data_IF_040011265147
#
_entry.id   IF_040011265147
#
_cell.length_a   1.000
_cell.length_b   1.000
_cell.length_c   1.000
_cell.angle_alpha   90.00
_cell.angle_beta   90.00
_cell.angle_gamma   90.00
#
_symmetry.space_group_name_H-M   'P 1'
#
loop_
_entity.id
_entity.type
_entity.pdbx_description
1 polymer ?
#
# COMPACT_ATOMS: atom_id res chain seq x y z
N UNK A 1 -3.15 -17.14 4.28
CA UNK A 1 -2.07 -18.77 4.34
C UNK A 1 -2.26 -19.46 5.28
N UNK A 2 -2.39 -19.26 6.25
CA UNK A 2 -2.53 -19.87 7.90
C UNK A 2 -4.05 -21.17 7.06
N UNK A 3 -5.22 -20.50 6.64
CA UNK A 3 -6.50 -21.16 5.87
C UNK A 3 -6.36 -21.90 4.72
N UNK A 4 -5.36 -21.41 4.09
CA UNK A 4 -4.99 -22.01 2.69
C UNK A 4 -5.76 -20.98 1.64
N UNK A 5 -6.30 -19.79 1.77
CA UNK A 5 -7.19 -18.94 1.09
C UNK A 5 -6.13 -18.08 0.47
N UNK A 6 -4.99 -17.81 1.39
CA UNK A 6 -3.86 -16.72 0.67
C UNK A 6 -2.30 -17.36 0.45
N UNK A 7 -1.97 -18.43 -0.84
CA UNK A 7 -0.87 -19.07 -0.94
C UNK A 7 0.19 -17.96 -0.59
N UNK A 8 0.34 -16.89 -0.63
CA UNK A 8 1.67 -16.54 -0.25
C UNK A 8 1.36 -14.97 0.12
N UNK A 9 2.17 -14.16 1.17
CA UNK A 9 2.05 -12.36 1.47
C UNK A 9 3.73 -12.03 1.43
N UNK A 10 3.61 -11.42 0.81
CA UNK A 10 4.83 -10.16 0.49
C UNK A 10 4.87 -8.76 1.18
N UNK A 11 5.55 -8.23 1.75
CA UNK A 11 5.30 -7.33 3.17
C UNK A 11 6.48 -6.80 2.46
N UNK A 12 6.26 -5.01 2.73
CA UNK A 12 7.61 -4.17 2.15
C UNK A 12 7.45 -3.78 3.26
N UNK A 13 8.35 -3.13 3.48
CA UNK A 13 8.27 -2.56 5.35
C UNK A 13 9.69 -1.61 5.28
N UNK A 14 9.66 -0.42 5.98
CA UNK A 14 10.75 0.38 5.72
C UNK A 14 11.71 0.34 7.05
N UNK A 15 11.19 -0.51 7.97
CA UNK A 15 12.11 -0.81 9.35
C UNK A 15 12.26 -2.16 9.00
N UNK A 16 14.06 -2.56 9.41
CA UNK A 16 14.34 -3.86 9.67
C UNK A 16 14.09 -4.18 10.80
N UNK A 17 13.99 -3.12 11.85
CA UNK A 17 13.65 -3.24 13.45
C UNK A 17 12.07 -4.00 13.70
N UNK A 18 11.28 -3.53 12.83
CA UNK A 18 9.96 -3.71 12.50
C UNK A 18 9.68 -5.33 12.06
N UNK A 19 10.59 -5.76 11.24
CA UNK A 19 10.45 -6.84 10.54
C UNK A 19 10.99 -7.99 11.63
N UNK A 20 12.36 -7.51 12.60
CA UNK A 20 12.81 -8.66 13.33
C UNK A 20 11.99 -8.37 14.46
N UNK A 21 11.45 -7.96 14.89
CA UNK A 21 10.43 -7.93 16.07
C UNK A 21 8.69 -8.93 15.64
N UNK A 22 8.85 -8.49 14.49
CA UNK A 22 7.22 -9.36 13.51
C UNK A 22 7.41 -10.49 13.46
N UNK A 23 8.36 -10.87 12.22
CA UNK A 23 8.93 -11.86 11.65
C UNK A 23 8.62 -13.24 12.23
N UNK A 24 9.13 -13.18 13.81
CA UNK A 24 9.23 -14.57 14.46
C UNK A 24 8.07 -15.31 14.71
N UNK A 25 7.46 -14.25 14.95
CA UNK A 25 5.63 -14.78 14.84
C UNK A 25 4.82 -15.31 13.87
N UNK A 26 5.51 -15.07 12.50
CA UNK A 26 5.11 -15.87 11.60
C UNK A 26 6.25 -16.41 10.70
N UNK A 27 6.86 -17.22 11.10
CA UNK A 27 7.97 -18.44 10.36
C UNK A 27 7.70 -19.16 9.91
N UNK A 28 6.20 -19.76 10.38
CA UNK A 28 6.13 -21.14 9.98
C UNK A 28 4.73 -20.86 8.41
N UNK A 29 4.65 -19.57 7.98
CA UNK A 29 4.17 -18.94 6.87
C UNK A 29 4.75 -18.49 5.61
N UNK A 30 4.07 -18.32 4.87
CA UNK A 30 4.63 -18.17 3.52
C UNK A 30 4.76 -17.11 3.46
N UNK A 31 5.49 -16.24 4.25
CA UNK A 31 5.61 -14.62 4.15
C UNK A 31 7.01 -14.43 3.41
N UNK A 32 6.97 -13.15 2.62
CA UNK A 32 8.03 -12.79 2.28
C UNK A 32 8.45 -11.52 2.70
N UNK A 33 9.46 -10.77 3.56
CA UNK A 33 9.89 -9.38 3.92
C UNK A 33 10.68 -8.81 3.45
N UNK A 34 10.65 -7.67 2.60
CA UNK A 34 11.29 -6.83 2.27
C UNK A 34 11.56 -5.54 2.86
N UNK A 35 13.04 -5.38 3.60
CA UNK A 35 13.26 -4.05 3.81
C UNK A 35 13.65 -3.08 3.05
N UNK A 36 12.32 -2.03 2.55
CA UNK A 36 12.52 -1.16 1.50
C UNK A 36 11.62 -0.11 1.88
N UNK A 37 12.31 0.84 1.40
CA UNK A 37 11.18 2.10 1.33
C UNK A 37 10.19 2.27 0.14
N UNK A 38 8.58 1.43 -0.03
CA UNK A 38 8.06 1.55 -1.28
C UNK A 38 7.87 2.45 -2.08
N UNK A 39 8.15 3.47 -1.78
CA UNK A 39 7.82 4.41 -2.79
C UNK A 39 9.14 4.75 -3.59
N UNK A 40 10.40 3.74 -3.32
CA UNK A 40 11.69 3.84 -3.70
C UNK A 40 11.71 2.16 -3.97
N UNK A 41 11.32 1.82 -3.95
CA UNK A 41 10.99 0.17 -4.37
C UNK A 41 10.54 -0.05 -6.16
N UNK A 42 11.67 -0.98 -6.84
CA UNK A 42 11.55 -1.34 -8.34
C UNK A 42 11.09 -2.29 -8.10
N UNK A 43 9.30 -2.70 -8.39
CA UNK A 43 9.34 -4.23 -8.91
C UNK A 43 9.39 -4.92 -10.10
N UNK A 44 9.99 -5.90 -9.74
CA UNK A 44 10.51 -7.04 -10.86
C UNK A 44 9.55 -6.99 -12.11
N UNK A 45 9.77 -7.21 -13.50
CA UNK A 45 8.70 -6.97 -14.32
C UNK A 45 7.76 -8.44 -14.21
N UNK A 46 7.82 -9.11 -13.55
CA UNK A 46 7.80 -10.88 -13.91
C UNK A 46 6.57 -10.56 -12.20
N UNK A 47 6.63 -9.43 -11.21
CA UNK A 47 6.03 -9.41 -9.70
C UNK A 47 4.85 -8.69 -10.28
N UNK A 48 3.78 -9.88 -9.87
CA UNK A 48 2.32 -10.03 -9.48
C UNK A 48 1.40 -10.11 -8.56
N UNK A 49 0.74 -9.46 -7.99
CA UNK A 49 0.17 -9.69 -6.94
C UNK A 49 -1.94 -9.58 -7.31
N UNK A 50 -2.46 -10.47 -6.83
CA UNK A 50 -4.00 -10.18 -6.58
C UNK A 50 -4.47 -9.33 -6.01
N UNK A 51 -3.51 -8.94 -4.55
CA UNK A 51 -4.44 -7.87 -3.72
C UNK A 51 -2.99 -6.82 -3.05
N UNK A 52 -2.78 -5.54 -3.35
CA UNK A 52 -1.62 -5.01 -2.96
C UNK A 52 -2.80 -3.91 -1.95
N UNK A 53 -2.01 -3.47 -1.17
CA UNK A 53 -2.74 -2.65 0.25
C UNK A 53 -1.81 -1.83 1.00
N UNK A 54 -1.79 -0.69 0.63
CA UNK A 54 -0.57 0.51 0.92
C UNK A 54 -1.11 1.07 2.84
N UNK A 55 -0.34 0.70 3.34
CA UNK A 55 -0.30 1.04 5.07
C UNK A 55 0.94 1.79 5.29
N UNK A 56 1.34 3.07 4.93
CA UNK A 56 2.71 3.57 5.02
C UNK A 56 2.67 4.94 6.00
N UNK A 57 1.50 5.81 5.62
CA UNK A 57 0.92 7.02 6.44
C UNK A 57 1.22 6.70 8.01
N UNK A 58 1.57 7.85 8.42
CA UNK A 58 1.74 7.98 10.28
C UNK A 58 0.20 8.76 10.76
N UNK A 59 -0.07 9.47 9.75
CA UNK A 59 -1.46 10.35 9.80
C UNK A 59 -1.54 10.69 9.09
N UNK A 60 -3.35 11.10 8.97
CA UNK A 60 -4.61 11.10 8.37
C UNK A 60 -4.09 12.65 7.43
N UNK A 61 -3.46 13.19 6.28
CA UNK A 61 -3.33 14.08 5.58
C UNK A 61 -3.95 13.83 3.81
N UNK A 62 -4.29 15.26 3.83
CA UNK A 62 -4.76 15.18 2.44
C UNK A 62 -3.34 14.90 1.32
N UNK A 63 -2.09 15.60 1.56
CA UNK A 63 -1.22 14.88 1.06
C UNK A 63 -0.83 13.87 0.92
N UNK A 64 -1.22 12.46 1.51
CA UNK A 64 -1.47 11.27 1.18
C UNK A 64 -1.80 10.64 -0.39
N UNK A 65 -3.03 11.60 -1.17
CA UNK A 65 -3.23 11.16 -2.29
C UNK A 65 -1.98 11.40 -3.11
N UNK A 66 -1.36 12.28 -2.99
CA UNK A 66 -0.59 12.14 -4.00
C UNK A 66 0.59 11.30 -3.86
N UNK A 67 1.19 10.68 -3.17
CA UNK A 67 1.64 9.49 -2.84
C UNK A 67 1.15 8.10 -3.51
N UNK A 68 -0.18 7.90 -3.01
CA UNK A 68 -1.54 7.07 -3.55
C UNK A 68 -1.57 7.31 -4.71
N UNK A 69 -1.59 8.14 -5.78
CA UNK A 69 -1.48 8.52 -6.89
C UNK A 69 0.34 8.15 -7.60
N UNK A 70 1.24 8.22 -7.31
CA UNK A 70 2.63 7.82 -7.52
C UNK A 70 2.85 6.22 -7.54
N UNK A 71 2.30 5.53 -6.38
CA UNK A 71 2.10 4.17 -6.06
C UNK A 71 1.07 3.48 -7.40
N UNK A 72 -0.02 3.95 -7.68
CA UNK A 72 -0.48 3.46 -8.53
C UNK A 72 0.13 3.37 -9.84
N UNK A 73 0.80 4.31 -10.05
CA UNK A 73 1.57 4.17 -11.52
C UNK A 73 2.78 3.42 -11.39
N UNK A 74 3.65 3.54 -10.27
CA UNK A 74 4.41 2.21 -10.05
C UNK A 74 3.70 1.15 -10.20
N UNK A 75 2.56 0.71 -9.66
CA UNK A 75 2.07 -0.35 -9.36
C UNK A 75 1.26 -1.00 -10.72
N UNK A 76 0.83 -0.23 -11.64
CA UNK A 76 0.01 -0.36 -12.46
C UNK A 76 -0.07 -1.69 -13.03
N UNK A 77 1.63 -2.14 -13.57
CA UNK A 77 1.40 -3.28 -14.60
C UNK A 77 1.64 -4.39 -13.49
N UNK A 78 1.35 -4.23 -12.16
CA UNK A 78 2.00 -5.65 -11.32
C UNK A 78 0.33 -6.71 -10.69
N UNK A 79 -0.88 -5.94 -11.25
CA UNK A 79 -1.74 -6.22 -11.13
C UNK A 79 -1.77 -8.23 -11.99
N UNK A 80 -2.17 -9.29 -10.75
CA UNK A 80 -2.06 -10.57 -11.57
C UNK A 80 -2.92 -10.51 -12.58
N UNK A 81 -4.48 -10.27 -12.55
CA UNK A 81 -5.49 -10.02 -13.41
C UNK A 81 -6.45 -8.62 -13.11
N UNK A 82 -7.43 -7.91 -14.29
CA UNK A 82 -7.75 -7.40 -14.83
C UNK A 82 -8.83 -7.31 -12.90
N UNK A 83 -9.11 -8.20 -12.23
CA UNK A 83 -9.62 -8.34 -10.85
C UNK A 83 -9.09 -8.09 -10.06
N UNK A 84 -7.92 -7.66 -9.99
CA UNK A 84 -6.62 -7.48 -8.42
C UNK A 84 -6.98 -6.76 -8.17
N UNK A 85 -7.04 -6.34 -6.66
CA UNK A 85 -7.39 -5.04 -5.95
C UNK A 85 -5.93 -4.68 -5.76
N UNK A 86 -6.48 -3.17 -5.46
CA UNK A 86 -5.36 -2.13 -5.00
C UNK A 86 -6.11 -1.29 -3.99
N UNK A 87 -5.45 -1.32 -2.31
CA UNK A 87 -6.33 -0.24 -1.67
C UNK A 87 -5.44 0.24 -1.08
N UNK A 88 -5.78 1.42 -0.48
CA UNK A 88 -4.82 2.50 -0.12
C UNK A 88 -5.80 2.97 1.43
N UNK A 89 -5.02 3.14 2.75
CA UNK A 89 -5.25 3.50 3.66
C UNK A 89 -5.96 4.60 4.19
N UNK A 90 -7.29 4.83 4.21
CA UNK A 90 -7.98 6.05 4.46
C UNK A 90 -8.77 6.44 3.21
N UNK A 91 -7.94 6.06 1.57
CA UNK A 91 -8.28 7.02 0.38
C UNK A 91 -9.76 7.62 0.64
N UNK A 92 -10.99 7.06 0.54
CA UNK A 92 -12.46 6.94 0.48
C UNK A 92 -12.16 8.49 1.34
N UNK A 93 -11.96 8.29 2.92
CA UNK A 93 -12.04 9.52 3.88
C UNK A 93 -11.28 10.71 3.50
N UNK A 94 -9.96 10.47 2.56
CA UNK A 94 -9.20 11.67 1.88
C UNK A 94 -9.53 12.11 1.05
N UNK A 95 -10.48 11.20 0.17
CA UNK A 95 -10.78 11.94 -1.15
C UNK A 95 -12.16 12.67 -0.69
N UNK A 96 -12.93 12.27 0.23
CA UNK A 96 -13.65 12.98 0.20
C UNK A 96 -13.51 14.71 0.92
N UNK A 97 -12.61 14.66 2.10
CA UNK A 97 -11.78 15.62 2.31
C UNK A 97 -11.85 16.53 2.04
N UNK A 98 -10.45 16.13 0.70
CA UNK A 98 -10.32 16.85 -0.21
C UNK A 98 -11.14 18.05 -1.01
N UNK A 99 -12.31 17.44 -1.46
CA UNK A 99 -13.41 17.94 -1.69
C UNK A 99 -14.29 18.65 -1.00
N UNK A 100 -14.06 18.79 0.39
CA UNK A 100 -14.97 19.71 1.27
C UNK A 100 -13.95 21.04 1.21
N UNK A 101 -12.14 20.46 1.14
CA UNK A 101 -11.39 21.62 0.99
C UNK A 101 -11.46 22.41 0.57
N UNK A 102 -11.80 22.02 -0.92
CA UNK A 102 -11.63 22.80 -2.26
C UNK A 102 -13.23 23.62 -2.49
N UNK A 103 -14.26 23.25 -1.79
CA UNK A 103 -15.38 24.10 -2.10
C UNK A 103 -15.19 25.33 -0.76
N UNK A 104 -14.41 24.72 -0.29
CA UNK A 104 -14.14 25.71 0.85
C UNK A 104 -13.65 27.05 0.49
N UNK A 105 -12.58 26.63 -0.42
CA UNK A 105 -11.30 27.16 -1.03
C UNK A 105 -12.57 28.49 -2.03
N UNK A 106 -13.43 27.68 -2.98
CA UNK A 106 -13.94 28.36 -3.73
C UNK A 106 -15.12 29.09 -3.18
N UNK A 107 -15.28 28.83 -2.00
CA UNK A 107 -16.82 30.02 -1.27
C UNK A 107 -16.20 30.84 -0.69
N UNK A 108 -14.42 31.66 -0.18
CA UNK A 108 -14.07 32.29 0.48
C UNK A 108 -13.37 32.84 -0.17
N UNK A 109 -12.69 32.15 -1.49
CA UNK A 109 -11.69 32.67 -2.21
C UNK A 109 -12.19 33.21 -3.77
#
# INVERSE_FOLDING_TARGET
VKNGIVSSITVIEISQDVIDLVSPYYKDLNIKYICSDVMKYKPAKDEKYDTMYFDIWPDICTDNLDDMKRLSYIWRYHKKTADSWIGYWQKDYLLERRKQEKRYETRYY
#
